data_IF_354307858300
#
_entry.id   IF_354307858300
#
_cell.length_a   1.000
_cell.length_b   1.000
_cell.length_c   1.000
_cell.angle_alpha   90.00
_cell.angle_beta   90.00
_cell.angle_gamma   90.00
#
_symmetry.space_group_name_H-M   'P 1'
#
loop_
_entity.id
_entity.type
_entity.pdbx_description
1 polymer ?
#
# COMPACT_ATOMS: atom_id res chain seq x y z
N UNK A 1 -15.88 19.98 -93.55
CA UNK A 1 -15.16 19.00 -92.80
C UNK A 1 -14.85 19.09 -91.61
N UNK A 2 -15.62 18.96 -90.51
CA UNK A 2 -15.05 19.35 -89.13
C UNK A 2 -13.87 18.49 -88.43
N UNK A 3 -13.38 19.10 -88.02
CA UNK A 3 -12.24 17.98 -87.03
C UNK A 3 -12.56 17.78 -86.00
N UNK A 4 -13.39 16.60 -85.49
CA UNK A 4 -13.51 16.34 -83.96
C UNK A 4 -12.04 16.38 -83.46
N UNK A 5 -11.71 17.20 -82.28
CA UNK A 5 -10.31 17.26 -81.14
C UNK A 5 -10.36 16.32 -80.50
N UNK A 6 -9.53 15.33 -80.05
CA UNK A 6 -9.87 14.40 -79.44
C UNK A 6 -9.78 14.75 -77.64
N UNK A 7 -10.75 14.26 -76.96
CA UNK A 7 -11.03 14.23 -75.61
C UNK A 7 -10.30 13.05 -75.12
N UNK A 8 -9.22 13.46 -74.61
CA UNK A 8 -8.16 12.00 -73.77
C UNK A 8 -8.75 12.90 -72.03
N UNK A 9 -9.54 11.50 -71.52
CA UNK A 9 -9.61 11.56 -70.04
C UNK A 9 -8.53 11.57 -69.55
N UNK A 10 -8.08 12.34 -68.64
CA UNK A 10 -6.57 12.49 -67.58
C UNK A 10 -7.52 12.18 -66.73
N UNK A 11 -7.43 10.45 -66.58
CA UNK A 11 -7.83 9.75 -65.40
C UNK A 11 -6.19 10.28 -64.27
N UNK A 12 -6.90 11.29 -63.23
CA UNK A 12 -5.63 11.44 -62.14
C UNK A 12 -6.29 10.17 -61.36
N UNK A 13 -5.18 9.40 -61.23
CA UNK A 13 -5.20 8.14 -60.20
C UNK A 13 -4.60 8.72 -58.68
N UNK A 14 -5.51 9.11 -58.24
CA UNK A 14 -5.47 9.56 -56.61
C UNK A 14 -4.42 8.62 -56.16
N UNK A 15 -3.31 8.71 -55.81
CA UNK A 15 -2.19 7.80 -54.90
C UNK A 15 -2.21 8.49 -53.62
N UNK A 16 -3.46 7.48 -52.64
CA UNK A 16 -3.62 8.38 -51.52
C UNK A 16 -2.18 7.83 -50.59
N UNK A 17 -1.37 8.38 -50.30
CA UNK A 17 -0.21 8.12 -49.51
C UNK A 17 -0.60 8.37 -48.07
N UNK A 18 -1.39 7.45 -47.39
CA UNK A 18 -1.99 8.11 -45.53
C UNK A 18 -0.67 9.04 -44.60
N UNK A 19 -0.54 9.90 -44.74
CA UNK A 19 0.21 10.51 -43.62
C UNK A 19 0.10 10.53 -42.31
N UNK A 20 0.04 9.58 -41.94
CA UNK A 20 -0.09 9.50 -40.38
C UNK A 20 1.28 10.11 -39.66
N UNK A 21 1.69 11.44 -39.63
CA UNK A 21 3.19 12.14 -39.66
C UNK A 21 3.54 11.18 -38.01
N UNK A 22 4.71 10.73 -38.11
CA UNK A 22 5.76 9.86 -36.89
C UNK A 22 5.50 10.86 -35.78
N UNK A 23 5.06 12.41 -35.55
CA UNK A 23 5.04 13.25 -34.99
C UNK A 23 4.11 12.75 -33.96
N UNK A 24 2.56 12.36 -34.30
CA UNK A 24 1.49 11.59 -32.93
C UNK A 24 1.86 10.66 -32.18
N UNK A 25 3.00 10.13 -32.31
CA UNK A 25 3.28 9.06 -31.56
C UNK A 25 3.78 9.20 -30.59
N UNK A 26 4.60 10.87 -30.90
CA UNK A 26 4.68 11.25 -29.14
C UNK A 26 4.05 11.73 -28.11
N UNK A 27 2.89 12.31 -28.46
CA UNK A 27 2.02 12.31 -27.75
C UNK A 27 0.85 11.20 -26.48
N UNK A 28 0.85 10.03 -28.00
CA UNK A 28 0.81 8.86 -27.36
C UNK A 28 1.34 8.16 -26.67
N UNK A 29 2.79 8.26 -26.81
CA UNK A 29 3.70 7.71 -25.94
C UNK A 29 3.58 8.02 -24.71
N UNK A 30 3.64 9.40 -24.41
CA UNK A 30 3.49 10.09 -23.17
C UNK A 30 2.32 9.60 -22.42
N UNK A 31 1.20 9.72 -23.07
CA UNK A 31 -0.27 9.11 -22.31
C UNK A 31 0.18 8.05 -22.08
N UNK A 32 0.69 6.90 -22.67
CA UNK A 32 1.14 5.66 -22.22
C UNK A 32 1.99 5.66 -21.12
N UNK A 33 3.08 6.45 -20.84
CA UNK A 33 3.61 6.54 -19.99
C UNK A 33 3.33 7.08 -18.88
N UNK A 34 2.16 7.98 -18.39
CA UNK A 34 1.34 8.22 -18.23
C UNK A 34 0.30 7.38 -17.01
N UNK A 35 -0.46 6.92 -18.70
CA UNK A 35 -1.29 5.71 -17.54
C UNK A 35 -0.61 4.29 -17.42
N UNK A 36 0.45 4.33 -17.67
CA UNK A 36 1.05 3.10 -16.72
C UNK A 36 2.09 3.87 -15.66
N UNK A 37 2.36 5.20 -14.99
CA UNK A 37 3.17 5.00 -14.02
C UNK A 37 1.58 5.56 -12.92
N UNK A 38 0.73 5.67 -13.34
CA UNK A 38 -0.52 5.55 -12.76
C UNK A 38 -1.01 4.35 -11.97
N UNK A 39 -1.05 3.67 -12.79
CA UNK A 39 -1.30 2.29 -12.80
C UNK A 39 -0.52 1.64 -11.90
N UNK A 40 0.90 1.58 -11.93
CA UNK A 40 1.58 1.42 -11.47
C UNK A 40 1.62 2.00 -9.31
N UNK A 41 1.18 2.96 -9.60
CA UNK A 41 0.97 3.64 -8.09
C UNK A 41 0.39 3.41 -7.64
N UNK A 42 -0.93 2.88 -8.41
CA UNK A 42 -1.93 2.45 -7.84
C UNK A 42 -2.00 1.08 -7.02
N UNK A 43 -1.17 0.10 -7.06
CA UNK A 43 -1.21 -1.40 -6.95
C UNK A 43 -0.24 -0.96 -5.68
N UNK A 44 0.68 -0.23 -5.10
CA UNK A 44 1.60 0.09 -4.35
C UNK A 44 1.09 0.49 -2.74
N UNK A 45 0.01 0.95 -3.05
CA UNK A 45 -0.27 1.71 -1.64
C UNK A 45 -0.72 0.35 -0.69
N UNK A 46 -0.35 0.37 0.18
CA UNK A 46 -0.84 -0.28 1.49
C UNK A 46 -2.09 -0.09 2.13
N UNK A 47 -2.63 -1.33 2.73
CA UNK A 47 -3.95 0.23 3.52
C UNK A 47 -3.59 0.63 4.84
N UNK A 48 -4.31 1.70 4.89
CA UNK A 48 -3.98 2.44 5.99
C UNK A 48 -5.31 1.65 6.93
N UNK A 49 -4.78 1.59 8.56
CA UNK A 49 -5.87 0.62 9.08
C UNK A 49 -5.57 2.01 10.45
N UNK A 50 -6.62 1.74 11.35
CA UNK A 50 -6.88 2.59 12.31
C UNK A 50 -6.76 1.19 13.55
N UNK A 51 -6.10 1.81 14.68
CA UNK A 51 -6.19 0.80 16.09
C UNK A 51 -6.26 1.98 17.48
N UNK A 52 -7.21 0.95 17.76
CA UNK A 52 -8.04 1.73 19.13
C UNK A 52 -6.40 0.57 20.46
N UNK A 53 -5.72 1.84 20.72
CA UNK A 53 -4.89 1.46 22.18
C UNK A 53 -5.63 2.05 23.26
N UNK A 54 -5.22 1.68 24.94
CA UNK A 54 -5.43 2.31 25.18
C UNK A 54 -4.22 2.84 26.26
N UNK A 55 -2.97 2.96 25.64
CA UNK A 55 -1.70 3.32 25.94
C UNK A 55 -0.72 3.36 24.92
N UNK A 56 -0.21 4.52 24.29
CA UNK A 56 0.71 4.19 23.12
C UNK A 56 2.38 4.39 23.63
N UNK A 57 2.18 4.07 25.26
CA UNK A 57 4.09 3.77 25.14
C UNK A 57 5.00 3.19 24.97
N UNK A 58 6.08 4.36 24.48
CA UNK A 58 6.82 3.92 23.20
C UNK A 58 6.49 3.01 21.72
N UNK A 59 5.18 3.67 21.44
CA UNK A 59 5.09 3.54 20.09
C UNK A 59 5.90 4.58 19.25
N UNK A 60 6.02 4.65 17.91
CA UNK A 60 6.89 5.95 17.85
C UNK A 60 6.56 5.45 16.00
N UNK A 61 5.71 6.70 15.88
CA UNK A 61 5.97 7.46 14.07
C UNK A 61 6.54 6.93 13.58
N UNK A 62 6.11 6.33 12.38
CA UNK A 62 7.00 6.01 11.06
C UNK A 62 8.69 4.86 12.10
N UNK A 63 8.67 4.43 13.34
CA UNK A 63 9.75 3.68 13.41
C UNK A 63 9.15 2.45 14.09
N UNK A 64 7.65 2.60 14.88
CA UNK A 64 7.63 0.78 15.15
C UNK A 64 7.38 0.36 14.28
N UNK A 65 7.49 -0.96 13.42
CA UNK A 65 7.22 -1.92 13.35
C UNK A 65 5.98 -2.89 13.75
N UNK A 66 5.11 -3.02 12.59
CA UNK A 66 4.09 -3.97 12.74
C UNK A 66 4.37 -5.66 12.35
N UNK A 67 4.24 -6.62 13.35
CA UNK A 67 4.96 -7.88 13.07
C UNK A 67 4.14 -8.92 13.07
N UNK A 68 3.78 -9.88 12.17
CA UNK A 68 3.67 -11.24 11.79
C UNK A 68 4.37 -12.38 12.00
N UNK A 69 4.12 -13.43 13.10
CA UNK A 69 5.36 -14.53 13.10
C UNK A 69 7.28 -13.63 12.84
N UNK A 70 7.35 -12.43 13.54
CA UNK A 70 8.16 -11.77 13.42
C UNK A 70 9.07 -11.32 12.07
N UNK A 71 8.38 -11.42 10.92
CA UNK A 71 8.15 -10.47 10.11
C UNK A 71 7.40 -9.12 9.91
N UNK A 72 7.87 -8.13 9.33
CA UNK A 72 7.64 -6.95 9.14
C UNK A 72 6.55 -6.51 8.06
N UNK A 73 5.17 -6.17 8.61
CA UNK A 73 3.70 -6.26 7.71
C UNK A 73 3.52 -5.59 7.75
N UNK A 74 4.06 -4.24 8.34
CA UNK A 74 3.59 -2.46 8.28
C UNK A 74 3.88 -2.18 8.98
N UNK A 75 3.80 -0.69 9.03
CA UNK A 75 4.82 0.12 9.81
C UNK A 75 3.61 1.26 10.64
N UNK A 76 3.67 1.67 11.96
CA UNK A 76 2.99 3.24 12.46
C UNK A 76 3.26 4.32 11.86
N UNK A 77 2.21 4.85 11.06
CA UNK A 77 2.04 5.84 10.53
C UNK A 77 1.97 7.66 11.14
N UNK A 78 1.09 7.05 12.22
CA UNK A 78 1.01 8.15 13.17
C UNK A 78 0.31 7.82 14.41
N UNK A 79 0.02 8.10 15.65
CA UNK A 79 -1.03 8.74 16.83
C UNK A 79 -1.25 10.01 17.33
N UNK A 80 -2.75 9.49 16.85
CA UNK A 80 -3.42 10.22 17.70
C UNK A 80 -4.47 10.40 18.87
N UNK A 81 -4.89 11.79 19.69
CA UNK A 81 -5.96 10.69 20.68
C UNK A 81 -6.94 10.48 20.19
N UNK A 82 -8.42 10.15 20.84
CA UNK A 82 -9.64 9.79 20.14
C UNK A 82 -10.13 11.38 20.97
N UNK A 83 -11.64 11.36 20.16
CA UNK A 83 -12.25 12.70 20.30
C UNK A 83 -12.97 13.24 21.95
N UNK A 84 -12.80 11.55 22.39
CA UNK A 84 -13.45 11.55 23.94
C UNK A 84 -12.12 11.25 25.22
N UNK A 85 -10.67 11.51 24.51
CA UNK A 85 -9.55 11.33 25.39
C UNK A 85 -9.60 9.84 26.15
N UNK A 86 -10.22 9.46 25.89
CA UNK A 86 -9.88 8.13 26.42
C UNK A 86 -9.27 6.97 25.89
N UNK A 87 -9.08 6.74 24.55
CA UNK A 87 -8.22 5.93 23.83
C UNK A 87 -7.27 6.30 23.01
N UNK A 88 -6.19 6.02 22.34
CA UNK A 88 -5.35 6.56 21.14
C UNK A 88 -5.67 5.80 20.41
N UNK A 89 -5.25 6.48 18.94
CA UNK A 89 -5.79 6.01 17.70
C UNK A 89 -4.70 5.81 17.24
N UNK A 90 -3.99 4.85 16.90
CA UNK A 90 -3.10 4.90 15.86
C UNK A 90 -3.26 4.11 14.57
N UNK A 91 -2.53 5.72 13.67
CA UNK A 91 -2.64 5.07 12.33
C UNK A 91 -1.70 4.04 11.87
N UNK A 92 -1.71 2.86 10.91
CA UNK A 92 -0.81 2.18 10.65
C UNK A 92 -0.95 2.18 8.87
N UNK A 93 0.21 1.69 8.16
CA UNK A 93 0.49 1.49 6.81
C UNK A 93 0.44 -0.20 7.23
N UNK A 94 0.05 -1.11 6.82
CA UNK A 94 -0.25 -2.60 6.27
C UNK A 94 0.18 -2.75 4.66
N UNK A 95 1.00 -3.67 4.62
CA UNK A 95 1.58 -4.08 3.23
C UNK A 95 0.50 -4.61 2.65
N UNK A 96 0.37 -4.18 1.02
CA UNK A 96 -0.76 -5.31 0.36
C UNK A 96 -1.36 -6.46 0.27
N UNK A 97 0.52 -6.73 0.60
CA UNK A 97 0.04 -8.68 0.34
C UNK A 97 -0.54 -8.98 2.53
N UNK A 98 -0.42 -8.12 2.56
CA UNK A 98 -1.63 -8.45 4.45
C UNK A 98 -3.28 -8.15 4.32
N UNK A 99 -3.51 -7.49 3.09
CA UNK A 99 -5.12 -6.73 3.02
C UNK A 99 -6.35 -8.32 3.36
N UNK A 100 -5.66 -9.00 3.04
CA UNK A 100 -6.74 -10.52 3.15
C UNK A 100 -6.55 -11.09 4.62
N UNK A 101 -5.29 -10.40 5.10
CA UNK A 101 -5.28 -10.88 6.79
C UNK A 101 -6.15 -9.85 7.81
N UNK A 102 -7.04 -8.52 7.26
CA UNK A 102 -7.20 -7.28 7.51
C UNK A 102 -9.19 -7.82 8.11
N UNK A 103 -8.97 -8.75 9.34
CA UNK A 103 -10.73 -9.15 9.16
C UNK A 103 -10.87 -8.57 10.83
N UNK A 104 -12.60 -8.75 10.78
CA UNK A 104 -13.21 -8.45 12.33
C UNK A 104 -12.27 -8.81 13.00
N UNK A 105 -11.89 -10.52 13.26
CA UNK A 105 -11.00 -10.74 14.51
C UNK A 105 -9.45 -10.85 14.18
N UNK A 106 -9.04 -10.58 13.70
CA UNK A 106 -7.88 -9.99 13.49
C UNK A 106 -7.07 -8.55 14.92
N UNK A 107 -6.05 -9.71 15.61
CA UNK A 107 -5.83 -8.46 16.91
C UNK A 107 -4.51 -8.87 16.51
N UNK A 108 -4.60 -7.68 17.79
CA UNK A 108 -3.48 -6.55 17.88
C UNK A 108 -2.60 -6.41 18.92
N UNK A 109 -1.13 -6.21 19.46
CA UNK A 109 -0.64 -5.87 20.94
C UNK A 109 0.69 -5.69 20.68
N UNK A 110 0.91 -4.37 22.08
CA UNK A 110 1.85 -4.18 21.89
C UNK A 110 3.10 -5.54 22.75
N UNK A 111 4.19 -5.61 22.15
CA UNK A 111 5.16 -6.04 22.57
C UNK A 111 6.14 -5.10 22.75
N UNK A 112 6.51 -4.99 24.18
CA UNK A 112 7.53 -4.36 24.82
C UNK A 112 8.80 -5.26 25.05
N UNK A 113 9.81 -5.35 24.90
CA UNK A 113 10.89 -6.46 25.32
C UNK A 113 11.66 -6.04 26.70
N UNK A 114 11.61 -6.73 27.37
CA UNK A 114 11.76 -6.77 28.89
C UNK A 114 13.46 -7.23 28.60
N UNK A 115 14.11 -6.47 28.92
CA UNK A 115 15.56 -6.19 29.01
C UNK A 115 16.46 -7.50 30.38
N UNK A 116 16.52 -8.64 29.95
CA UNK A 116 16.98 -9.39 31.19
C UNK A 116 18.87 -9.28 31.33
N UNK A 117 19.55 -8.22 32.29
CA UNK A 117 20.78 -8.28 32.57
C UNK A 117 21.25 -9.62 32.80
N UNK A 118 20.73 -11.16 32.74
CA UNK A 118 21.06 -12.11 32.82
C UNK A 118 22.48 -11.95 31.83
N UNK A 119 24.02 -11.78 31.34
CA UNK A 119 24.78 -12.37 30.92
C UNK A 119 24.40 -12.07 29.77
N UNK A 120 25.56 -11.25 29.10
CA UNK A 120 26.99 -11.07 27.88
C UNK A 120 26.13 -11.60 26.35
N UNK A 121 24.67 -12.09 26.14
CA UNK A 121 24.37 -11.88 24.57
C UNK A 121 22.96 -10.94 24.75
N UNK A 122 22.31 -10.34 25.89
CA UNK A 122 21.67 -9.20 26.04
C UNK A 122 21.62 -7.71 24.99
N UNK A 123 22.58 -7.41 24.89
CA UNK A 123 22.51 -6.36 24.03
C UNK A 123 22.23 -6.24 22.61
N UNK A 124 21.83 -7.57 21.69
CA UNK A 124 20.93 -7.59 20.49
C UNK A 124 19.93 -7.50 20.60
N UNK A 125 18.90 -7.86 22.52
CA UNK A 125 17.05 -7.54 22.28
C UNK A 125 17.44 -6.23 23.23
N UNK A 126 18.26 -5.26 23.53
CA UNK A 126 18.18 -3.73 23.22
C UNK A 126 17.84 -2.97 22.02
N UNK A 127 18.47 -4.05 20.95
CA UNK A 127 17.75 -3.01 19.63
C UNK A 127 16.54 -3.40 18.98
N UNK A 128 15.85 -4.08 19.53
CA UNK A 128 14.98 -4.49 18.55
C UNK A 128 13.80 -3.69 18.73
N UNK A 129 13.62 -2.82 19.57
CA UNK A 129 12.17 -1.86 20.20
C UNK A 129 11.65 -2.56 20.13
N UNK A 130 10.34 -1.64 20.83
CA UNK A 130 8.90 -2.01 20.62
C UNK A 130 8.27 -1.99 19.51
N UNK A 131 7.30 -2.92 19.07
CA UNK A 131 6.58 -3.62 18.04
C UNK A 131 5.42 -4.01 18.15
N UNK A 132 4.78 -3.67 17.30
CA UNK A 132 2.90 -4.49 17.63
C UNK A 132 2.89 -5.61 16.96
N UNK A 133 2.22 -6.56 17.67
CA UNK A 133 2.08 -7.77 16.84
C UNK A 133 0.80 -7.76 16.03
N UNK A 134 1.16 -8.85 14.91
CA UNK A 134 -0.63 -9.11 14.58
C UNK A 134 -0.73 -10.66 14.31
N UNK A 135 -2.34 -11.06 15.00
CA UNK A 135 -2.54 -12.21 14.54
C UNK A 135 -4.13 -12.13 13.23
N UNK A 136 -4.13 -12.72 12.46
CA UNK A 136 -4.71 -13.02 11.10
C UNK A 136 -6.02 -13.75 11.94
N UNK A 137 -7.38 -12.97 11.65
CA UNK A 137 -8.60 -13.87 12.12
C UNK A 137 -9.34 -13.86 11.23
N UNK A 138 -10.44 -14.09 11.33
CA UNK A 138 -11.51 -15.00 10.66
C UNK A 138 -12.77 -13.31 10.62
N UNK A 139 -13.98 -13.79 9.62
CA UNK A 139 -15.20 -12.62 9.60
C UNK A 139 -14.77 -11.84 7.94
N UNK A 140 -15.24 -10.67 7.95
CA UNK A 140 -15.49 -9.55 6.99
C UNK A 140 -14.18 -9.02 6.95
N UNK A 141 -13.79 -8.24 6.25
CA UNK A 141 -12.59 -7.11 5.65
C UNK A 141 -12.99 -5.97 7.13
N UNK A 142 -11.94 -5.84 7.87
CA UNK A 142 -12.29 -4.64 8.39
C UNK A 142 -10.97 -3.65 8.46
N UNK A 143 -11.06 -2.30 9.12
CA UNK A 143 -10.25 -1.20 8.72
C UNK A 143 -10.01 -0.44 9.93
N UNK A 144 -10.61 -1.02 11.27
CA UNK A 144 -10.81 -0.43 12.02
C UNK A 144 -10.76 -2.03 13.42
N UNK A 145 -9.55 -1.96 14.05
CA UNK A 145 -9.27 -2.82 15.80
C UNK A 145 -9.35 -2.10 16.59
N UNK A 146 -9.62 -3.24 17.65
CA UNK A 146 -9.01 -2.65 18.99
C UNK A 146 -7.72 -3.36 19.41
N UNK A 147 -6.94 -3.00 20.00
CA UNK A 147 -5.71 -3.42 20.71
C UNK A 147 -5.95 -4.73 22.02
N UNK A 148 -5.19 -5.59 22.08
CA UNK A 148 -5.15 -6.80 23.25
C UNK A 148 -4.12 -6.12 24.10
N UNK A 149 -4.19 -5.80 25.22
CA UNK A 149 -3.24 -5.37 26.03
C UNK A 149 -2.19 -7.02 26.54
N UNK A 150 -2.53 -7.66 25.82
CA UNK A 150 -1.62 -9.12 25.97
C UNK A 150 -1.63 -9.88 24.75
N UNK A 151 -0.54 -10.28 24.49
CA UNK A 151 -0.11 -11.49 23.15
C UNK A 151 -1.57 -12.42 22.99
N UNK A 152 -2.43 -12.77 22.68
CA UNK A 152 -3.53 -14.09 22.61
C UNK A 152 -2.76 -15.40 22.92
N UNK A 153 -3.15 -15.90 23.65
CA UNK A 153 -2.76 -17.83 23.48
C UNK A 153 -3.23 -18.25 21.99
N UNK A 154 -2.07 -18.80 21.82
CA UNK A 154 -2.85 -19.83 20.19
C UNK A 154 -3.75 -20.49 20.42
N UNK A 155 -4.82 -20.83 20.00
CA UNK A 155 -6.25 -21.50 19.83
C UNK A 155 -5.82 -22.79 18.54
N UNK A 156 -5.32 -23.67 18.51
CA UNK A 156 -5.29 -24.42 17.82
C UNK A 156 -6.51 -25.02 17.67
#
# INVERSE_FOLDING_TARGET
MQQETPTTPTNATLRNKRKISPFWLLPIIAMLIACWLLWTNYQERGTTITINFQTADGIVPGRTPIRYQGVEVGTVQGINLSDDYRSIQIKASIKSDMRDALREDTQFWLVTPKASLAGVSGLDALVGGNYIGMMPGKGKPSESFTALDTQPKYRG
#
